data_IF_191911396196
#
_entry.id   IF_191911396196
#
_cell.length_a   1.000
_cell.length_b   1.000
_cell.length_c   1.000
_cell.angle_alpha   90.00
_cell.angle_beta   90.00
_cell.angle_gamma   90.00
#
_symmetry.space_group_name_H-M   'P 1'
#
loop_
_entity.id
_entity.type
_entity.pdbx_description
1 polymer ?
#
# COMPACT_ATOMS: atom_id res chain seq x y z
N UNK A 1 -20.41 -8.35 -14.53
CA UNK A 1 -20.23 -8.88 -12.96
C UNK A 1 -18.28 -8.57 -12.69
N UNK A 2 -17.41 -7.72 -12.18
CA UNK A 2 -18.22 -6.63 -11.11
C UNK A 2 -17.65 -5.35 -11.25
N UNK A 3 -17.97 -4.04 -11.66
CA UNK A 3 -17.78 -3.19 -10.63
C UNK A 3 -16.23 -2.36 -10.34
N UNK A 4 -16.11 -1.67 -12.07
CA UNK A 4 -15.02 -0.71 -11.57
C UNK A 4 -15.29 0.53 -11.21
N UNK A 5 -15.15 0.70 -10.10
CA UNK A 5 -15.10 2.32 -9.39
C UNK A 5 -15.51 2.17 -8.23
N UNK A 6 -15.24 1.58 -7.48
CA UNK A 6 -14.27 2.38 -5.67
C UNK A 6 -12.97 2.57 -5.31
N UNK A 7 -12.69 4.22 -5.13
CA UNK A 7 -11.23 4.24 -4.89
C UNK A 7 -10.53 2.91 -4.28
N UNK A 8 -9.42 2.53 -4.75
CA UNK A 8 -8.78 1.50 -4.42
C UNK A 8 -8.07 1.51 -3.27
N UNK A 9 -8.30 1.72 -1.66
CA UNK A 9 -7.62 1.76 -0.56
C UNK A 9 -7.61 0.54 -0.23
N UNK A 10 -6.20 0.12 0.11
CA UNK A 10 -5.83 -1.13 0.14
C UNK A 10 -5.71 -1.20 2.01
N UNK A 11 -5.87 -2.33 2.32
CA UNK A 11 -5.18 -2.53 3.93
C UNK A 11 -3.93 -3.13 3.87
N UNK A 12 -3.23 -3.10 4.85
CA UNK A 12 -1.67 -3.73 5.04
C UNK A 12 -1.94 -5.03 4.58
N UNK A 13 -3.62 -5.69 4.93
CA UNK A 13 -3.02 -7.37 4.67
C UNK A 13 -3.44 -7.16 3.22
N UNK A 14 -3.79 -6.92 2.74
CA UNK A 14 -4.06 -6.88 1.09
C UNK A 14 -3.29 -6.22 0.15
N UNK A 15 -2.13 -5.19 1.20
CA UNK A 15 -0.64 -5.53 0.42
C UNK A 15 0.27 -6.59 0.87
N UNK A 16 0.14 -7.29 2.28
CA UNK A 16 0.76 -8.09 2.58
C UNK A 16 0.66 -9.82 1.60
N UNK A 17 -0.90 -9.84 1.21
CA UNK A 17 -0.58 -10.63 0.14
C UNK A 17 -0.30 -10.66 -1.08
N UNK A 18 -0.54 -9.02 -1.63
CA UNK A 18 -0.17 -8.81 -2.81
C UNK A 18 1.29 -9.06 -3.08
N UNK A 19 1.76 -8.19 -2.35
CA UNK A 19 3.46 -8.60 -2.17
C UNK A 19 4.39 -9.75 -1.92
N UNK A 20 3.20 -10.98 -1.04
CA UNK A 20 3.61 -12.02 -0.50
C UNK A 20 4.76 -11.42 0.96
N UNK A 21 4.17 -10.13 1.08
CA UNK A 21 5.24 -9.88 2.52
C UNK A 21 4.38 -10.02 3.83
N UNK A 22 4.73 -10.23 4.92
CA UNK A 22 4.35 -10.16 5.86
C UNK A 22 3.92 -8.52 6.65
N UNK A 23 2.53 -8.47 6.88
CA UNK A 23 2.13 -7.39 7.82
C UNK A 23 3.01 -6.23 8.15
N UNK A 24 3.93 -6.97 9.19
CA UNK A 24 5.09 -6.38 9.98
C UNK A 24 5.72 -5.92 8.75
N UNK A 25 6.48 -6.56 7.71
CA UNK A 25 7.23 -5.70 7.05
C UNK A 25 6.31 -4.34 6.13
N UNK A 26 5.18 -4.44 5.55
CA UNK A 26 4.38 -3.16 5.02
C UNK A 26 4.16 -2.66 5.84
N UNK A 27 3.80 -2.49 6.98
CA UNK A 27 4.47 -1.30 8.50
C UNK A 27 5.55 -1.05 8.41
N UNK A 28 6.40 -1.86 8.13
CA UNK A 28 7.35 -0.88 8.47
C UNK A 28 7.99 -0.20 7.03
N UNK A 29 7.25 -0.61 5.80
CA UNK A 29 7.46 0.33 4.58
C UNK A 29 6.75 1.55 4.38
N UNK A 30 5.38 1.60 5.42
CA UNK A 30 4.70 2.47 5.58
C UNK A 30 5.40 3.61 6.33
N UNK A 31 5.93 3.01 8.09
CA UNK A 31 6.63 4.04 8.35
C UNK A 31 8.00 4.51 7.72
N UNK A 32 8.25 4.21 6.89
CA UNK A 32 9.60 4.28 5.82
C UNK A 32 9.30 5.70 5.11
N UNK A 33 7.90 6.09 4.65
CA UNK A 33 7.39 7.05 3.70
C UNK A 33 7.17 5.94 2.24
N UNK A 34 7.71 5.16 2.23
CA UNK A 34 7.59 4.51 1.18
C UNK A 34 6.20 4.13 0.32
N UNK A 35 4.87 4.38 1.22
CA UNK A 35 3.91 4.83 0.09
C UNK A 35 3.30 5.97 0.91
N UNK A 36 3.59 6.85 0.13
CA UNK A 36 3.27 8.53 0.05
C UNK A 36 1.63 8.70 -0.05
N UNK A 37 1.03 8.81 1.12
CA UNK A 37 -0.40 8.80 1.02
C UNK A 37 -1.21 7.94 2.17
N UNK A 38 -0.12 6.98 2.28
CA UNK A 38 -0.94 5.96 3.76
C UNK A 38 -1.11 6.75 5.12
N UNK A 39 -2.14 6.67 5.42
CA UNK A 39 -3.14 7.38 6.15
C UNK A 39 -3.46 6.13 7.58
N UNK A 40 -3.09 6.93 9.10
CA UNK A 40 -3.82 6.24 9.71
C UNK A 40 -4.97 6.50 9.95
N UNK A 41 -6.27 5.55 10.23
CA UNK A 41 -7.28 6.30 11.36
C UNK A 41 -6.89 6.29 12.50
N UNK A 42 -8.27 7.28 12.94
CA UNK A 42 -8.99 6.98 14.35
C UNK A 42 -8.96 5.28 15.14
N UNK A 43 -9.13 4.88 14.06
CA UNK A 43 -9.73 3.04 14.49
C UNK A 43 -8.25 2.68 14.65
N UNK A 44 -7.09 2.89 14.55
CA UNK A 44 -5.74 1.96 14.63
C UNK A 44 -5.85 1.43 12.68
N UNK A 45 -6.64 1.72 12.23
CA UNK A 45 -6.36 0.96 10.64
C UNK A 45 -5.59 1.66 9.79
N UNK A 46 -4.96 1.43 8.88
CA UNK A 46 -3.68 1.64 7.82
C UNK A 46 -4.26 1.89 6.68
N UNK A 47 -4.77 2.93 6.27
CA UNK A 47 -5.86 2.64 4.59
C UNK A 47 -4.42 3.42 3.86
N UNK A 48 -4.34 2.56 2.67
CA UNK A 48 -2.79 3.18 1.44
C UNK A 48 -3.87 2.93 0.08
N UNK A 49 -4.17 4.46 -0.09
CA UNK A 49 -4.73 4.60 -1.62
C UNK A 49 -3.97 3.87 -2.88
N UNK A 50 -4.93 3.75 -3.56
CA UNK A 50 -4.12 2.75 -5.33
C UNK A 50 -2.95 4.01 -5.29
N UNK A 51 -2.82 5.07 -5.23
CA UNK A 51 -1.86 6.25 -5.74
C UNK A 51 -0.73 5.99 -4.82
N UNK A 52 -0.68 5.66 -3.33
CA UNK A 52 0.17 5.31 -2.40
C UNK A 52 1.40 3.75 -3.04
N UNK A 53 0.47 3.29 -3.36
CA UNK A 53 0.66 1.47 -4.28
C UNK A 53 1.34 2.39 -4.90
N UNK A 54 0.62 2.59 -6.42
CA UNK A 54 1.80 3.13 -8.18
C UNK A 54 2.82 3.84 -7.40
N UNK A 55 2.81 4.64 -6.94
CA UNK A 55 3.91 5.37 -6.62
C UNK A 55 5.33 4.50 -6.04
N UNK A 56 4.75 3.60 -5.28
CA UNK A 56 5.71 2.66 -4.79
C UNK A 56 6.56 2.01 -5.73
N UNK A 57 5.19 1.15 -6.37
CA UNK A 57 5.37 0.25 -7.69
C UNK A 57 6.67 1.03 -8.80
N UNK A 58 6.40 2.43 -8.98
CA UNK A 58 6.86 3.39 -9.68
C UNK A 58 8.40 2.97 -8.87
N UNK A 59 8.66 3.63 -7.81
CA UNK A 59 9.97 3.42 -7.44
C UNK A 59 10.82 2.13 -7.68
N UNK A 60 10.10 0.96 -7.07
CA UNK A 60 10.62 0.26 -7.49
C UNK A 60 10.85 -0.77 -9.10
N UNK A 61 10.15 -0.60 -9.42
CA UNK A 61 10.96 -0.50 -11.21
C UNK A 61 11.95 0.34 -11.65
N UNK A 62 12.15 1.33 -11.00
CA UNK A 62 13.27 2.34 -11.24
C UNK A 62 14.53 1.92 -10.43
N UNK A 63 14.70 1.00 -9.60
CA UNK A 63 15.62 0.57 -8.94
C UNK A 63 16.17 -0.97 -9.42
N UNK A 64 15.46 -1.39 -10.63
CA UNK A 64 15.78 -2.63 -11.56
C UNK A 64 17.16 -2.11 -12.34
N UNK A 65 18.11 -2.34 -12.30
CA UNK A 65 19.18 -2.70 -13.24
C UNK A 65 19.48 -3.43 -13.76
#
# INVERSE_FOLDING_TARGET
MSSTTLEDVFTVEDLAKRYGKTERTIRRLINKGEFPGAKRTPQRWIIIPLSAVQAYEARAVEYRP
#
